data_IF_094555986097
#
_entry.id   IF_094555986097
#
_cell.length_a   1.000
_cell.length_b   1.000
_cell.length_c   1.000
_cell.angle_alpha   90.00
_cell.angle_beta   90.00
_cell.angle_gamma   90.00
#
_symmetry.space_group_name_H-M   'P 1'
#
loop_
_entity.id
_entity.type
_entity.pdbx_description
1 polymer ?
#
# COMPACT_ATOMS: atom_id res chain seq x y z
N UNK A 1 7.92 -19.40 12.15
CA UNK A 1 7.77 -21.10 12.95
C UNK A 1 7.37 -20.58 14.00
N UNK A 2 6.68 -21.32 14.78
CA UNK A 2 5.96 -20.37 16.07
C UNK A 2 7.44 -20.97 16.95
N UNK A 3 7.25 -19.58 17.80
CA UNK A 3 8.73 -19.46 18.71
C UNK A 3 8.51 -20.21 20.28
N UNK A 4 7.53 -20.80 19.93
CA UNK A 4 7.28 -21.79 21.50
C UNK A 4 6.72 -21.15 22.97
N UNK A 5 6.79 -19.11 22.62
CA UNK A 5 6.50 -18.14 23.53
C UNK A 5 5.20 -18.38 24.39
N UNK A 6 4.20 -19.30 23.74
CA UNK A 6 2.64 -19.34 24.35
C UNK A 6 2.95 -20.82 24.99
N UNK A 7 3.60 -21.95 24.30
CA UNK A 7 3.99 -22.39 25.40
C UNK A 7 4.88 -22.56 26.35
N UNK A 8 5.57 -21.71 26.32
CA UNK A 8 6.44 -21.42 27.87
C UNK A 8 5.32 -20.76 28.90
N UNK A 9 5.12 -19.38 28.33
CA UNK A 9 3.73 -19.36 29.05
C UNK A 9 2.52 -19.71 29.47
N UNK A 10 1.69 -21.03 29.25
CA UNK A 10 1.03 -22.04 29.46
C UNK A 10 1.49 -23.67 30.29
N UNK A 11 2.75 -23.27 30.44
CA UNK A 11 3.86 -24.63 31.34
C UNK A 11 3.80 -25.38 30.70
N UNK A 12 3.85 -25.56 29.28
CA UNK A 12 3.81 -26.43 28.81
C UNK A 12 5.79 -27.32 27.70
N UNK A 13 6.43 -27.43 29.00
CA UNK A 13 7.68 -26.92 29.06
C UNK A 13 8.55 -28.27 28.21
N UNK A 14 7.82 -29.55 28.31
CA UNK A 14 8.50 -30.40 27.04
C UNK A 14 8.35 -29.95 25.70
N UNK A 15 6.99 -29.60 25.31
CA UNK A 15 6.71 -28.95 24.03
C UNK A 15 7.45 -27.75 23.44
N UNK A 16 7.81 -26.87 24.61
CA UNK A 16 8.35 -25.68 24.68
C UNK A 16 9.82 -26.16 24.21
N UNK A 17 10.62 -27.21 24.79
CA UNK A 17 12.18 -27.42 24.37
C UNK A 17 11.91 -27.92 23.05
N UNK A 18 11.08 -28.74 22.94
CA UNK A 18 10.78 -29.43 21.25
C UNK A 18 10.91 -28.22 20.54
N UNK A 19 10.33 -27.63 20.50
CA UNK A 19 9.68 -26.08 19.71
C UNK A 19 11.50 -25.49 19.48
N UNK A 20 11.85 -25.23 21.05
CA UNK A 20 13.02 -23.85 21.32
C UNK A 20 14.39 -25.26 20.35
N UNK A 21 14.39 -25.87 19.76
CA UNK A 21 15.50 -26.79 19.44
C UNK A 21 15.35 -26.64 17.97
N UNK A 22 13.96 -27.00 17.56
CA UNK A 22 13.55 -27.03 15.94
C UNK A 22 13.71 -25.38 15.44
N UNK A 23 13.40 -24.30 17.08
CA UNK A 23 14.02 -22.95 16.14
C UNK A 23 15.21 -22.85 16.29
N UNK A 24 16.37 -23.55 17.35
CA UNK A 24 17.71 -22.36 17.52
C UNK A 24 18.61 -23.51 16.00
N UNK A 25 17.58 -24.75 15.56
CA UNK A 25 18.47 -25.01 14.05
C UNK A 25 18.79 -24.23 12.78
N UNK A 26 17.35 -23.43 12.86
CA UNK A 26 16.90 -22.37 12.16
C UNK A 26 18.07 -21.35 12.00
N UNK A 27 17.80 -20.57 13.11
CA UNK A 27 19.02 -19.71 13.68
C UNK A 27 20.13 -19.59 13.44
N UNK A 28 20.82 -20.59 13.66
CA UNK A 28 22.28 -21.23 13.39
C UNK A 28 22.55 -21.04 12.26
N UNK A 29 21.71 -21.76 11.19
CA UNK A 29 21.62 -21.41 9.47
C UNK A 29 21.23 -20.08 9.13
N UNK A 30 20.53 -19.13 10.18
CA UNK A 30 20.17 -17.70 9.23
C UNK A 30 21.78 -17.31 9.95
N UNK A 31 22.08 -17.45 10.85
CA UNK A 31 23.44 -16.66 11.80
C UNK A 31 24.56 -17.52 11.06
N UNK A 32 24.98 -18.42 10.24
CA UNK A 32 26.16 -18.27 8.71
C UNK A 32 25.70 -17.28 8.51
N UNK A 33 25.08 -17.42 7.61
CA UNK A 33 24.80 -15.84 6.16
C UNK A 33 25.55 -14.92 6.54
N UNK A 34 26.22 -14.32 8.08
CA UNK A 34 26.98 -13.01 8.09
C UNK A 34 26.11 -11.95 8.80
N UNK A 35 24.62 -12.32 8.08
CA UNK A 35 23.86 -10.95 8.35
C UNK A 35 23.39 -11.14 9.68
N UNK A 36 22.79 -9.29 10.47
CA UNK A 36 22.13 -9.67 12.12
C UNK A 36 20.52 -10.40 11.80
N UNK A 37 20.34 -10.74 12.83
CA UNK A 37 19.31 -11.53 12.96
C UNK A 37 18.09 -10.68 13.94
N UNK A 38 17.44 -9.87 13.05
CA UNK A 38 16.27 -8.98 13.30
C UNK A 38 14.97 -9.30 13.88
N UNK A 39 14.66 -8.68 14.95
CA UNK A 39 13.26 -9.15 15.55
C UNK A 39 12.88 -7.96 15.86
N UNK A 40 11.41 -7.74 14.91
CA UNK A 40 10.31 -6.07 15.22
C UNK A 40 9.56 -6.49 16.52
N UNK A 41 9.27 -7.88 17.21
CA UNK A 41 8.37 -8.36 17.98
C UNK A 41 9.29 -8.14 19.40
N UNK A 42 9.02 -7.31 20.23
CA UNK A 42 9.72 -7.23 21.69
C UNK A 42 9.27 -8.92 22.65
N UNK A 43 8.42 -9.10 22.62
CA UNK A 43 7.81 -10.17 23.20
C UNK A 43 8.38 -11.18 22.58
N UNK A 44 8.47 -11.52 21.26
CA UNK A 44 9.41 -12.74 20.57
C UNK A 44 10.72 -12.99 20.85
N UNK A 45 11.88 -11.56 20.90
CA UNK A 45 12.75 -11.62 21.02
C UNK A 45 13.14 -12.02 22.56
N UNK A 46 12.72 -11.62 22.91
CA UNK A 46 12.85 -12.22 24.57
C UNK A 46 12.89 -14.03 24.55
N UNK A 47 11.95 -14.31 24.26
CA UNK A 47 11.98 -15.78 24.22
C UNK A 47 13.40 -16.40 23.24
N UNK A 48 13.77 -15.48 22.41
CA UNK A 48 15.30 -15.85 22.18
C UNK A 48 16.35 -15.79 23.03
N UNK A 49 16.22 -14.30 23.14
CA UNK A 49 17.43 -13.92 24.32
C UNK A 49 17.48 -14.59 25.49
N UNK A 50 16.19 -14.97 26.14
CA UNK A 50 16.08 -15.47 27.48
C UNK A 50 15.88 -16.35 27.96
N UNK A 51 14.55 -16.96 27.40
CA UNK A 51 14.33 -17.99 27.67
C UNK A 51 14.75 -19.43 27.17
N UNK A 52 15.16 -19.08 25.72
CA UNK A 52 16.02 -20.45 25.21
C UNK A 52 17.37 -20.28 25.98
N UNK A 53 18.03 -19.72 26.36
CA UNK A 53 19.21 -19.50 27.22
C UNK A 53 19.19 -20.40 28.80
N UNK A 54 17.58 -20.57 29.19
CA UNK A 54 17.40 -21.04 30.65
C UNK A 54 16.99 -22.02 30.34
N UNK A 55 16.37 -22.89 29.27
CA UNK A 55 15.69 -23.69 29.29
C UNK A 55 16.37 -24.36 28.13
N UNK A 56 17.52 -24.49 27.66
CA UNK A 56 18.41 -25.17 26.68
C UNK A 56 19.91 -24.69 26.94
N UNK A 57 20.30 -25.46 27.94
CA UNK A 57 21.61 -25.04 28.80
C UNK A 57 23.09 -25.57 27.90
N UNK A 58 23.97 -25.00 27.92
CA UNK A 58 24.85 -25.88 26.64
C UNK A 58 24.79 -25.77 25.68
N UNK A 59 23.76 -25.11 24.91
CA UNK A 59 23.43 -24.90 23.40
C UNK A 59 24.29 -23.19 22.94
N UNK A 60 24.84 -23.04 21.90
CA UNK A 60 24.97 -22.16 21.09
C UNK A 60 23.75 -21.60 20.74
N UNK A 61 23.62 -20.50 21.53
CA UNK A 61 22.09 -19.20 20.88
C UNK A 61 22.63 -18.11 19.81
N UNK A 62 22.70 -17.82 18.76
CA UNK A 62 23.00 -16.71 18.02
C UNK A 62 22.70 -15.21 18.76
N UNK A 63 23.51 -14.62 18.66
CA UNK A 63 22.56 -13.41 18.78
C UNK A 63 21.92 -12.97 17.78
N UNK A 64 21.26 -12.19 18.59
CA UNK A 64 19.43 -11.46 18.08
C UNK A 64 19.35 -10.46 18.34
N UNK A 65 18.41 -9.11 17.21
CA UNK A 65 18.72 -7.78 18.07
C UNK A 65 17.68 -7.46 17.44
N UNK A 66 16.70 -6.09 18.50
CA UNK A 66 15.34 -5.75 17.78
C UNK A 66 15.71 -4.65 16.78
N UNK A 67 14.89 -4.29 16.00
CA UNK A 67 14.72 -3.61 15.00
C UNK A 67 15.65 -2.12 15.26
N UNK A 68 15.29 -1.38 16.07
CA UNK A 68 15.95 -0.28 16.94
C UNK A 68 17.40 -0.43 17.02
N UNK A 69 17.59 -1.32 17.88
CA UNK A 69 18.88 -1.93 18.10
C UNK A 69 19.79 -1.68 16.31
N UNK A 70 18.94 -2.03 15.70
CA UNK A 70 19.58 -2.04 14.30
C UNK A 70 19.81 -0.89 13.71
N UNK A 71 18.77 -0.16 13.92
CA UNK A 71 18.58 1.30 12.92
C UNK A 71 19.56 2.32 13.52
N UNK A 72 19.63 2.19 15.10
CA UNK A 72 20.62 3.27 15.86
C UNK A 72 21.58 2.82 15.11
N UNK A 73 22.32 1.99 14.88
CA UNK A 73 23.58 1.61 13.93
C UNK A 73 24.02 1.95 12.93
N UNK A 74 23.07 2.58 12.22
CA UNK A 74 23.13 2.25 10.76
C UNK A 74 23.90 3.79 10.67
N UNK A 75 24.59 4.15 9.31
CA UNK A 75 25.12 5.10 8.93
C UNK A 75 24.28 5.72 7.94
N UNK A 76 23.54 6.44 7.77
CA UNK A 76 22.51 7.18 7.25
C UNK A 76 22.92 8.51 5.90
N UNK A 77 24.47 8.34 6.10
CA UNK A 77 25.16 9.47 4.85
C UNK A 77 24.12 9.64 3.19
N UNK A 78 23.87 8.56 3.35
CA UNK A 78 23.11 8.35 1.81
C UNK A 78 21.41 8.88 1.92
N UNK A 79 20.93 9.03 3.22
CA UNK A 79 19.50 9.78 3.23
C UNK A 79 19.03 10.67 4.18
N UNK A 80 20.52 11.89 3.75
CA UNK A 80 20.19 12.71 4.95
C UNK A 80 19.51 13.83 4.03
N UNK A 81 18.01 13.89 3.85
CA UNK A 81 17.13 15.13 4.00
C UNK A 81 16.80 14.81 5.24
N UNK A 82 16.49 15.79 5.87
CA UNK A 82 14.90 16.25 7.38
C UNK A 82 14.39 15.72 6.46
N UNK A 83 13.26 15.02 7.29
CA UNK A 83 12.01 14.61 6.41
C UNK A 83 10.66 14.91 6.77
N UNK A 84 10.62 15.55 8.31
CA UNK A 84 9.94 15.84 8.72
C UNK A 84 10.35 16.78 10.47
N UNK A 85 9.63 18.18 10.63
CA UNK A 85 9.70 18.49 11.95
C UNK A 85 8.37 18.22 13.09
N UNK A 86 7.98 17.15 12.77
CA UNK A 86 6.38 16.63 13.48
C UNK A 86 7.40 16.16 14.94
N UNK A 87 6.48 16.28 15.70
CA UNK A 87 6.38 15.53 16.93
C UNK A 87 5.53 14.02 17.09
N UNK A 88 5.86 13.20 17.70
CA UNK A 88 5.48 11.91 17.68
C UNK A 88 5.80 11.33 19.31
N UNK A 89 4.67 10.85 19.59
CA UNK A 89 4.52 10.41 21.51
C UNK A 89 4.72 8.98 20.81
N UNK A 90 5.79 8.21 21.93
CA UNK A 90 5.95 6.61 21.90
C UNK A 90 5.85 6.20 23.03
N UNK A 91 4.72 4.94 22.70
CA UNK A 91 4.68 4.11 24.00
C UNK A 91 4.97 2.83 23.74
N UNK A 92 6.57 1.80 24.25
CA UNK A 92 7.11 1.19 24.20
C UNK A 92 6.50 0.02 24.95
N UNK A 93 6.65 -1.02 24.24
CA UNK A 93 5.95 -2.56 24.57
C UNK A 93 6.84 -2.99 26.33
N UNK A 94 6.15 -3.59 27.24
CA UNK A 94 6.94 -3.83 28.47
C UNK A 94 7.96 -4.66 28.38
N UNK A 95 7.86 -5.63 27.83
CA UNK A 95 8.99 -6.63 27.28
C UNK A 95 10.46 -5.47 26.94
N UNK A 96 10.10 -4.82 26.02
CA UNK A 96 11.14 -3.75 25.38
C UNK A 96 11.85 -2.97 26.34
N UNK A 97 10.95 -2.40 27.11
CA UNK A 97 11.64 -1.13 28.27
C UNK A 97 12.38 -2.36 29.64
N UNK A 98 12.07 -3.54 29.64
CA UNK A 98 12.70 -3.99 30.76
C UNK A 98 14.19 -4.74 30.22
N UNK A 99 13.72 -5.39 28.98
CA UNK A 99 14.74 -6.50 28.35
C UNK A 99 16.02 -5.37 27.50
N UNK A 100 15.87 -4.29 27.19
CA UNK A 100 16.87 -3.03 26.70
C UNK A 100 16.97 -2.13 27.28
N UNK A 101 18.08 -2.12 28.17
CA UNK A 101 18.01 -0.65 29.26
C UNK A 101 17.80 0.88 28.94
N UNK A 102 18.47 1.01 27.33
CA UNK A 102 17.90 2.20 26.47
C UNK A 102 17.19 2.03 25.12
N UNK A 103 16.03 1.25 24.70
CA UNK A 103 15.36 1.09 24.26
C UNK A 103 14.41 2.45 23.69
N UNK A 104 14.13 3.57 24.62
CA UNK A 104 13.33 4.69 23.99
C UNK A 104 14.25 5.69 23.71
N UNK A 105 15.64 5.75 24.07
CA UNK A 105 16.61 6.44 23.33
C UNK A 105 16.82 5.69 21.93
N UNK A 106 17.06 4.76 22.00
CA UNK A 106 17.56 3.98 20.60
C UNK A 106 16.40 4.38 19.23
N UNK A 107 15.06 4.32 19.80
CA UNK A 107 14.07 4.85 18.93
C UNK A 107 14.26 6.04 18.55
N UNK A 108 14.57 7.11 20.32
CA UNK A 108 14.59 8.63 19.47
C UNK A 108 15.82 9.07 18.89
N UNK A 109 17.06 8.06 18.85
CA UNK A 109 18.38 8.20 18.07
C UNK A 109 17.84 7.90 16.05
N UNK A 110 17.14 6.89 16.18
CA UNK A 110 16.58 6.49 15.10
C UNK A 110 15.56 7.75 14.96
N UNK A 111 14.82 8.11 15.26
CA UNK A 111 13.43 9.47 14.75
C UNK A 111 14.29 10.77 14.44
N UNK A 112 15.65 10.99 15.42
CA UNK A 112 16.16 12.74 14.97
C UNK A 112 17.06 12.50 13.87
N UNK A 113 17.46 11.14 13.52
CA UNK A 113 18.81 10.98 12.37
C UNK A 113 17.39 11.59 11.24
N UNK A 114 16.43 11.75 11.01
CA UNK A 114 15.31 12.31 9.83
C UNK A 114 14.65 13.62 10.35
N UNK A 115 15.12 13.86 11.85
CA UNK A 115 14.34 15.86 12.10
C UNK A 115 12.93 15.31 13.10
N UNK A 116 12.41 13.96 13.21
CA UNK A 116 11.21 13.89 13.95
C UNK A 116 11.32 13.53 15.54
N UNK A 117 11.11 14.54 16.45
CA UNK A 117 10.55 14.53 17.54
C UNK A 117 9.68 13.45 18.46
N UNK A 118 10.60 12.67 18.86
CA UNK A 118 9.94 11.42 19.13
C UNK A 118 9.85 11.37 20.55
N UNK A 119 8.62 11.96 21.51
CA UNK A 119 8.62 11.85 23.30
C UNK A 119 8.54 10.42 23.56
N UNK A 120 8.77 9.16 24.70
CA UNK A 120 9.06 8.47 25.08
C UNK A 120 7.66 8.50 26.39
N UNK A 121 6.42 8.32 26.04
CA UNK A 121 4.98 8.38 27.04
C UNK A 121 5.34 7.47 27.88
N UNK A 122 5.62 7.29 29.49
CA UNK A 122 5.67 6.40 30.34
C UNK A 122 4.62 5.94 30.22
N UNK A 123 3.81 4.24 30.41
CA UNK A 123 3.42 3.56 30.39
C UNK A 123 3.60 2.09 31.12
N UNK A 124 2.79 1.52 31.56
CA UNK A 124 2.66 0.36 32.19
C UNK A 124 2.19 -0.80 31.23
N UNK A 125 1.63 -2.08 31.65
CA UNK A 125 1.62 -2.99 30.88
C UNK A 125 0.22 -2.54 30.32
N UNK A 126 -0.12 -3.06 28.66
CA UNK A 126 -1.15 -2.61 27.55
C UNK A 126 -2.49 -3.97 28.54
N UNK A 127 -2.15 -4.61 29.40
CA UNK A 127 -3.22 -5.97 29.65
C UNK A 127 -3.39 -7.13 28.75
N UNK A 128 -2.32 -6.93 27.55
CA UNK A 128 -1.90 -8.06 26.85
C UNK A 128 -1.15 -9.32 27.39
N UNK A 129 -0.33 -9.06 27.99
CA UNK A 129 0.53 -9.90 28.58
C UNK A 129 0.71 -11.42 27.73
N UNK A 130 0.98 -11.36 26.24
CA UNK A 130 1.44 -13.06 26.13
C UNK A 130 -0.19 -13.08 25.81
N UNK A 131 -0.62 -14.24 25.72
CA UNK A 131 -2.09 -14.64 25.47
C UNK A 131 -3.15 -14.06 26.76
N UNK A 132 -2.64 -14.04 27.72
CA UNK A 132 -3.95 -13.82 28.66
C UNK A 132 -4.35 -12.42 28.41
N UNK A 133 -4.68 -11.49 28.07
CA UNK A 133 -5.72 -10.73 27.42
C UNK A 133 -6.38 -10.96 26.20
N UNK A 134 -6.31 -12.17 25.39
CA UNK A 134 -6.83 -12.74 24.52
C UNK A 134 -8.20 -13.39 25.12
N UNK A 135 -7.76 -14.01 26.53
CA UNK A 135 -8.56 -15.15 27.01
C UNK A 135 -9.75 -14.22 27.26
N UNK A 136 -10.90 -15.41 27.20
CA UNK A 136 -12.45 -14.26 27.86
C UNK A 136 -12.28 -14.08 28.86
N UNK A 137 -11.92 -15.52 29.81
CA UNK A 137 -11.77 -15.47 31.17
C UNK A 137 -11.29 -13.87 31.84
N UNK A 138 -10.14 -13.47 31.11
CA UNK A 138 -8.89 -12.30 31.41
C UNK A 138 -9.55 -11.35 31.27
N UNK A 139 -10.65 -11.19 30.50
CA UNK A 139 -11.42 -9.93 29.29
C UNK A 139 -11.36 -8.79 30.49
N UNK A 140 -11.96 -8.66 31.44
CA UNK A 140 -12.65 -7.52 31.92
C UNK A 140 -11.36 -7.03 32.80
N UNK A 141 -10.29 -7.75 33.23
CA UNK A 141 -9.23 -7.53 34.08
C UNK A 141 -8.37 -6.82 32.87
N UNK A 142 -8.02 -7.31 31.76
CA UNK A 142 -7.15 -7.20 30.52
C UNK A 142 -7.60 -5.42 30.06
N UNK A 143 -8.85 -5.53 30.28
CA UNK A 143 -9.61 -3.96 30.10
C UNK A 143 -9.30 -2.78 31.12
N UNK A 144 -9.31 -3.50 32.79
CA UNK A 144 -9.29 -2.57 33.93
C UNK A 144 -7.49 -2.17 33.71
N UNK A 145 -6.80 -3.22 33.30
CA UNK A 145 -5.21 -2.82 33.30
C UNK A 145 -5.14 -1.69 32.06
N UNK A 146 -5.40 -1.35 31.20
CA UNK A 146 -5.92 -0.79 29.65
C UNK A 146 -5.90 0.88 30.16
N UNK A 147 -7.05 0.47 31.01
CA UNK A 147 -7.71 1.76 31.30
C UNK A 147 -6.87 2.74 32.22
N UNK A 148 -6.22 1.79 33.33
CA UNK A 148 -5.70 2.57 34.53
C UNK A 148 -4.19 3.70 34.05
N UNK A 149 -3.29 2.70 32.66
CA UNK A 149 -2.62 3.24 31.84
C UNK A 149 -2.55 4.18 30.59
N UNK A 150 -3.04 3.18 30.13
CA UNK A 150 -3.55 3.55 28.06
C UNK A 150 -4.39 4.46 27.94
N UNK A 151 -5.91 4.33 27.91
CA UNK A 151 -6.75 4.45 27.46
C UNK A 151 -6.46 6.07 27.81
N UNK A 152 -6.18 7.46 28.74
CA UNK A 152 -5.80 8.28 28.59
C UNK A 152 -5.08 8.83 27.81
N UNK A 153 -3.82 8.17 27.45
CA UNK A 153 -2.88 8.72 26.92
C UNK A 153 -3.03 8.09 24.97
N UNK A 154 -3.88 6.87 25.40
CA UNK A 154 -4.71 7.24 23.58
C UNK A 154 -5.15 7.79 23.07
N UNK A 155 -5.93 8.27 24.07
CA UNK A 155 -6.92 9.70 24.26
C UNK A 155 -6.56 10.32 23.74
N UNK A 156 -5.43 11.47 24.42
CA UNK A 156 -4.88 12.60 24.60
C UNK A 156 -3.69 12.38 23.46
N UNK A 157 -3.43 11.59 22.98
CA UNK A 157 -2.30 11.24 21.99
C UNK A 157 -2.90 11.34 20.77
N UNK A 158 -3.77 10.38 20.34
CA UNK A 158 -4.77 10.31 19.28
C UNK A 158 -3.58 9.76 18.11
N UNK A 159 -4.02 10.25 16.94
CA UNK A 159 -3.20 10.03 15.26
C UNK A 159 -1.93 10.11 15.89
N UNK A 160 -1.27 10.76 17.08
CA UNK A 160 0.16 11.33 17.00
C UNK A 160 1.04 10.15 17.82
N UNK A 161 0.15 8.76 18.39
CA UNK A 161 0.69 7.79 19.17
C UNK A 161 1.17 6.73 18.20
N UNK A 162 2.32 6.54 18.43
CA UNK A 162 3.24 4.91 17.85
C UNK A 162 3.23 4.26 19.48
N UNK A 163 2.92 2.71 18.76
CA UNK A 163 3.69 1.56 19.70
C UNK A 163 4.13 0.80 19.32
N UNK A 164 4.93 0.15 19.80
CA UNK A 164 6.10 -0.86 19.31
C UNK A 164 5.83 -2.03 19.33
N UNK A 165 4.24 -2.49 20.22
CA UNK A 165 4.22 -3.85 20.47
C UNK A 165 2.85 -4.21 19.52
N UNK A 166 3.30 -5.35 18.92
CA UNK A 166 1.82 -5.65 18.40
C UNK A 166 0.54 -6.00 19.17
N UNK A 167 0.99 -7.28 19.95
CA UNK A 167 -0.63 -7.03 21.11
C UNK A 167 -0.80 -5.98 21.95
N UNK A 168 -0.12 -4.69 21.86
CA UNK A 168 -0.54 -3.44 22.23
C UNK A 168 -1.41 -2.32 21.64
N UNK A 169 -1.12 -2.64 20.17
CA UNK A 169 -1.69 -1.96 19.48
C UNK A 169 -2.95 -2.48 18.67
N UNK A 170 -3.15 -3.77 19.44
CA UNK A 170 -4.29 -4.83 18.93
C UNK A 170 -5.20 -4.71 20.01
N UNK A 171 -5.03 -4.19 21.41
CA UNK A 171 -5.41 -3.97 22.85
C UNK A 171 -5.99 -2.37 22.29
N UNK A 172 -5.49 -1.61 21.73
CA UNK A 172 -5.61 0.42 21.51
C UNK A 172 -7.07 -0.10 20.66
N UNK A 173 -6.72 -0.98 19.27
CA UNK A 173 -7.68 -0.90 18.42
C UNK A 173 -9.08 -1.58 18.83
N UNK A 174 -8.82 -2.44 20.27
CA UNK A 174 -10.19 -3.15 20.87
C UNK A 174 -10.67 -1.89 21.17
N UNK A 175 -10.47 -1.23 22.35
CA UNK A 175 -11.18 -0.33 23.08
C UNK A 175 -11.22 0.99 23.11
N UNK A 176 -10.54 1.12 21.79
CA UNK A 176 -10.19 2.87 21.23
C UNK A 176 -10.68 3.03 20.11
N UNK A 177 -10.61 1.83 18.93
CA UNK A 177 -11.45 1.78 17.63
C UNK A 177 -10.08 2.00 16.76
N UNK A 178 -8.99 2.61 16.91
CA UNK A 178 -8.08 2.39 16.12
C UNK A 178 -7.11 1.88 16.32
N UNK A 179 -5.94 1.46 15.30
CA UNK A 179 -4.60 0.96 15.56
C UNK A 179 -3.82 1.64 15.23
N UNK A 180 -3.08 1.68 16.20
CA UNK A 180 -1.57 3.36 16.44
C UNK A 180 -0.56 2.03 15.57
N UNK A 181 0.35 3.31 14.69
CA UNK A 181 1.48 2.17 13.78
C UNK A 181 2.24 2.52 14.77
N UNK A 182 2.93 0.76 14.08
CA UNK A 182 4.59 0.81 14.77
C UNK A 182 5.33 1.94 14.21
N UNK A 183 6.68 2.15 15.37
CA UNK A 183 7.59 3.19 15.06
C UNK A 183 8.37 3.08 13.83
N UNK A 184 8.34 1.84 13.20
CA UNK A 184 9.25 1.70 11.99
C UNK A 184 8.36 2.13 10.73
N UNK A 185 6.85 1.64 10.61
CA UNK A 185 5.95 1.79 9.88
C UNK A 185 5.69 4.00 9.79
N UNK A 186 5.90 4.11 10.74
CA UNK A 186 6.05 5.34 10.34
C UNK A 186 7.01 6.38 9.76
N UNK A 187 8.23 5.63 9.96
CA UNK A 187 9.80 6.15 9.97
C UNK A 187 9.45 5.81 8.21
N UNK A 188 8.82 4.53 8.00
CA UNK A 188 8.76 4.19 6.36
C UNK A 188 7.73 5.24 6.01
N UNK A 189 6.86 5.63 6.28
CA UNK A 189 6.09 5.98 5.74
C UNK A 189 6.58 8.04 5.45
N UNK A 190 7.48 8.36 6.83
CA UNK A 190 8.07 9.59 6.11
C UNK A 190 9.11 9.63 4.95
N UNK A 191 9.98 8.23 5.30
CA UNK A 191 10.79 8.18 4.43
C UNK A 191 9.99 8.18 2.84
N UNK A 192 9.21 7.21 2.95
CA UNK A 192 8.42 7.01 1.62
C UNK A 192 7.63 8.67 0.79
N UNK A 193 8.12 9.75 2.08
CA UNK A 193 7.25 11.17 1.47
C UNK A 193 8.39 12.05 1.10
N UNK A 194 9.09 11.86 0.67
CA UNK A 194 11.04 12.59 0.19
C UNK A 194 10.35 13.47 -1.44
N UNK A 195 10.97 14.12 -1.78
CA UNK A 195 10.84 14.70 -3.08
C UNK A 195 10.63 13.41 -4.35
N UNK A 196 11.64 12.83 -4.15
CA UNK A 196 12.07 11.15 -5.15
C UNK A 196 10.21 10.49 -5.33
N UNK A 197 9.97 10.49 -3.96
CA UNK A 197 8.77 9.89 -3.99
C UNK A 197 7.24 10.54 -4.00
N UNK A 198 7.51 12.08 -4.31
CA UNK A 198 6.43 12.50 -4.53
C UNK A 198 5.95 12.42 -6.14
N UNK A 199 4.90 12.20 -6.45
CA UNK A 199 4.65 12.85 -8.00
C UNK A 199 4.21 14.09 -8.74
N UNK A 200 5.34 14.55 -9.64
CA UNK A 200 6.09 15.52 -10.26
C UNK A 200 6.63 16.16 -8.75
N UNK A 201 7.72 15.43 -8.06
CA UNK A 201 8.21 16.31 -6.96
C UNK A 201 9.46 17.04 -7.33
N UNK A 202 9.55 17.45 -8.19
CA UNK A 202 10.72 18.39 -8.99
C UNK A 202 10.07 19.46 -9.09
N UNK A 203 8.81 19.89 -10.02
CA UNK A 203 7.90 21.09 -10.04
C UNK A 203 6.86 21.17 -8.77
N UNK A 204 6.68 20.16 -8.16
CA UNK A 204 5.30 20.76 -7.12
C UNK A 204 6.07 20.37 -5.39
N UNK A 205 5.61 20.79 -4.50
CA UNK A 205 6.07 20.64 -3.39
C UNK A 205 4.96 19.59 -3.14
N UNK A 206 5.18 18.47 -2.09
CA UNK A 206 3.42 17.79 -1.50
C UNK A 206 2.70 18.26 -1.27
N UNK A 207 1.86 18.64 -1.50
CA UNK A 207 0.07 19.74 -1.17
C UNK A 207 -0.23 18.77 -0.11
N UNK A 208 -1.29 19.57 0.53
CA UNK A 208 -1.71 19.05 2.01
C UNK A 208 -3.15 18.11 1.34
N UNK A 209 -3.39 16.68 1.48
CA UNK A 209 -4.27 15.92 1.16
C UNK A 209 -6.14 16.75 1.00
N UNK A 210 -5.95 18.02 2.22
CA UNK A 210 -7.19 18.32 2.02
C UNK A 210 -7.37 19.36 1.04
N UNK A 211 -6.25 20.28 0.29
CA UNK A 211 -6.68 21.09 -0.57
C UNK A 211 -5.84 20.16 -2.06
N UNK A 212 -5.92 19.25 -2.28
CA UNK A 212 -5.62 18.61 -3.49
C UNK A 212 -6.34 18.43 -3.98
N UNK A 213 -7.25 18.09 -5.23
CA UNK A 213 -8.32 17.09 -5.94
C UNK A 213 -7.51 16.32 -6.13
N UNK A 214 -5.95 15.92 -6.86
CA UNK A 214 -5.95 14.30 -6.90
C UNK A 214 -5.39 14.11 -6.03
N UNK A 215 -5.36 12.73 -6.18
CA UNK A 215 -4.67 11.89 -4.90
C UNK A 215 -4.18 10.69 -6.00
N UNK A 216 -2.63 11.00 -6.23
CA UNK A 216 -1.83 9.91 -6.45
C UNK A 216 -1.77 8.63 -5.61
N UNK A 217 -2.48 7.69 -5.65
CA UNK A 217 -2.38 5.73 -4.97
C UNK A 217 -1.91 5.00 -5.48
N UNK A 218 -0.44 5.08 -4.54
CA UNK A 218 0.32 3.83 -5.61
C UNK A 218 0.18 2.27 -5.11
N UNK A 219 0.13 1.57 -6.01
CA UNK A 219 -0.11 0.08 -5.64
C UNK A 219 0.50 -0.67 -6.63
N UNK A 220 1.65 -1.04 -5.74
CA UNK A 220 2.48 -2.13 -6.25
C UNK A 220 1.87 -3.75 -6.36
N UNK A 221 0.53 -3.62 -6.75
CA UNK A 221 -0.21 -5.64 -6.38
C UNK A 221 0.02 -6.31 -7.30
N UNK A 222 0.87 -7.28 -7.61
CA UNK A 222 1.73 -8.10 -8.47
C UNK A 222 1.55 -9.70 -8.01
N UNK A 223 -0.02 -10.05 -7.87
CA UNK A 223 -0.19 -11.45 -7.83
C UNK A 223 -0.85 -12.77 -8.57
N UNK A 224 -1.39 -12.08 -9.48
CA UNK A 224 -2.05 -13.16 -10.87
C UNK A 224 -1.81 -12.55 -12.20
N UNK A 225 -1.15 -12.03 -12.50
CA UNK A 225 -0.43 -11.89 -13.73
C UNK A 225 0.14 -13.46 -14.20
N UNK A 226 -0.02 -13.32 -15.62
CA UNK A 226 -0.21 -14.58 -16.27
C UNK A 226 0.91 -15.17 -17.03
N UNK A 227 1.75 -13.72 -17.36
CA UNK A 227 2.80 -14.22 -18.41
C UNK A 227 4.01 -12.90 -18.19
N UNK A 228 4.53 -12.01 -18.21
CA UNK A 228 5.01 -10.93 -17.91
C UNK A 228 4.82 -10.13 -16.63
N UNK A 229 5.87 -10.63 -15.52
CA UNK A 229 5.67 -9.96 -14.43
C UNK A 229 6.63 -8.20 -14.35
N UNK A 230 6.71 -7.71 -13.36
CA UNK A 230 7.23 -6.05 -12.65
C UNK A 230 6.09 -4.92 -12.79
N UNK A 231 4.90 -5.43 -13.18
CA UNK A 231 3.86 -4.30 -13.04
C UNK A 231 3.99 -3.87 -10.97
N UNK A 232 4.23 -4.72 -9.99
CA UNK A 232 4.34 -3.65 -9.07
C UNK A 232 5.73 -3.01 -8.73
N UNK A 233 6.67 -2.73 -9.90
CA UNK A 233 7.66 -2.13 -9.87
C UNK A 233 7.09 -0.59 -10.41
N UNK A 234 6.22 -0.57 -11.19
CA UNK A 234 5.40 0.24 -11.85
C UNK A 234 5.57 1.62 -10.95
N UNK A 235 4.45 2.02 -9.74
CA UNK A 235 4.50 3.02 -9.20
C UNK A 235 5.62 3.54 -8.42
N UNK A 236 6.59 3.33 -8.45
CA UNK A 236 7.95 3.57 -8.19
C UNK A 236 8.74 4.43 -9.34
N UNK A 237 8.15 3.40 -10.48
CA UNK A 237 9.76 4.22 -11.72
C UNK A 237 8.57 5.33 -12.18
N UNK A 238 7.22 5.21 -12.54
CA UNK A 238 6.13 6.19 -12.62
C UNK A 238 6.25 7.38 -12.03
N UNK A 239 6.37 7.51 -10.52
CA UNK A 239 7.10 8.50 -9.83
C UNK A 239 8.15 8.95 -9.49
N UNK A 240 9.19 7.87 -10.32
CA UNK A 240 10.88 8.53 -10.56
C UNK A 240 10.66 8.96 -11.78
N UNK A 241 10.12 8.84 -13.04
CA UNK A 241 9.64 9.10 -13.66
C UNK A 241 9.05 10.67 -14.30
N UNK A 242 8.33 10.37 -13.18
CA UNK A 242 7.64 11.79 -13.23
C UNK A 242 8.39 13.62 -12.55
N UNK A 243 9.63 13.49 -12.20
CA UNK A 243 10.77 14.37 -11.76
C UNK A 243 11.15 14.59 -13.26
N UNK A 244 10.71 14.08 -14.47
CA UNK A 244 11.37 14.75 -15.63
C UNK A 244 10.13 15.31 -16.70
N UNK A 245 8.97 15.61 -16.09
CA UNK A 245 8.37 16.29 -16.77
C UNK A 245 8.07 17.73 -16.23
N UNK A 246 7.68 18.31 -17.19
CA UNK A 246 7.13 20.11 -16.87
C UNK A 246 5.89 20.07 -16.15
N UNK A 247 5.13 20.84 -15.59
CA UNK A 247 4.37 21.48 -14.68
C UNK A 247 3.03 21.83 -15.63
N UNK A 248 3.46 22.33 -16.98
CA UNK A 248 2.92 22.92 -18.07
C UNK A 248 3.06 21.85 -19.54
N UNK A 249 1.86 21.30 -19.40
CA UNK A 249 1.54 20.68 -20.87
C UNK A 249 0.58 21.72 -21.54
N UNK A 250 0.92 21.39 -23.42
CA UNK A 250 0.65 21.85 -24.02
C UNK A 250 -0.93 21.69 -24.80
N UNK A 251 -1.45 20.88 -24.21
CA UNK A 251 -2.32 19.94 -24.45
C UNK A 251 -3.64 20.92 -23.33
N UNK A 252 -3.34 20.15 -22.22
CA UNK A 252 -3.69 20.50 -20.89
C UNK A 252 -3.94 22.05 -20.23
N UNK A 253 -3.00 22.49 -20.73
CA UNK A 253 -2.45 23.57 -19.49
C UNK A 253 -1.22 23.24 -18.91
N UNK A 254 -1.74 23.64 -17.28
CA UNK A 254 -1.01 23.43 -15.25
C UNK A 254 -1.75 22.28 -14.84
N UNK A 255 -1.47 20.91 -14.61
CA UNK A 255 -2.90 20.36 -13.93
C UNK A 255 -2.49 20.59 -12.65
N UNK A 256 -1.41 21.07 -12.15
CA UNK A 256 -1.35 21.02 -10.69
C UNK A 256 -1.35 21.96 -10.24
N UNK A 257 -2.48 22.97 -10.48
CA UNK A 257 -3.09 24.60 -9.92
C UNK A 257 -4.41 23.68 -9.28
N UNK A 258 -5.09 22.79 -9.37
CA UNK A 258 -5.86 22.20 -8.97
C UNK A 258 -5.04 21.19 -7.21
N UNK A 259 -3.96 20.99 -7.46
CA UNK A 259 -3.29 20.28 -6.07
C UNK A 259 -3.31 18.96 -6.34
N UNK A 260 -1.90 17.86 -6.02
CA UNK A 260 -1.39 16.57 -6.47
C UNK A 260 -0.96 16.51 -5.29
N UNK A 261 -1.80 15.54 -4.40
CA UNK A 261 -1.16 14.91 -3.12
C UNK A 261 -0.77 13.20 -3.30
N UNK A 262 0.11 12.92 -3.16
CA UNK A 262 0.73 11.19 -3.76
C UNK A 262 0.57 11.11 -2.51
N UNK A 263 0.06 9.69 -2.34
CA UNK A 263 -0.18 8.81 -0.87
C UNK A 263 0.90 7.84 -0.82
N UNK A 264 1.38 7.24 0.33
CA UNK A 264 2.28 6.06 0.70
C UNK A 264 1.36 4.99 0.05
N UNK A 265 2.33 4.04 -0.41
CA UNK A 265 1.70 3.07 -1.47
C UNK A 265 1.22 2.06 -0.67
N UNK A 266 0.06 1.80 -0.95
CA UNK A 266 -1.10 0.46 -0.67
C UNK A 266 0.02 -0.94 -0.15
N UNK A 267 0.12 -1.05 1.12
CA UNK A 267 0.59 -2.35 1.77
C UNK A 267 0.16 -3.50 1.00
N UNK A 268 0.79 -4.44 0.59
CA UNK A 268 0.53 -5.59 0.00
C UNK A 268 0.53 -6.57 1.00
N UNK A 269 0.11 -6.42 2.65
CA UNK A 269 -0.04 -7.68 3.33
C UNK A 269 -1.14 -8.29 3.52
N UNK A 270 -1.47 -9.57 3.55
CA UNK A 270 -2.28 -10.61 3.54
C UNK A 270 -2.93 -10.89 2.49
N UNK A 271 -3.91 -11.55 2.33
CA UNK A 271 -4.60 -12.15 1.23
C UNK A 271 -5.14 -11.16 -0.07
N UNK A 272 -5.23 -11.52 -1.21
CA UNK A 272 -5.74 -10.44 -2.32
C UNK A 272 -6.92 -10.15 -1.75
N UNK A 273 -8.06 -10.16 -1.37
CA UNK A 273 -9.56 -9.87 -0.71
C UNK A 273 -9.09 -8.60 0.22
N UNK A 274 -7.87 -8.66 1.28
CA UNK A 274 -7.61 -7.88 2.48
C UNK A 274 -6.71 -7.00 1.70
N UNK A 275 -6.16 -7.14 0.56
CA UNK A 275 -5.54 -6.01 0.02
C UNK A 275 -6.79 -4.81 -0.94
N UNK A 276 -7.27 -5.63 -1.84
CA UNK A 276 -8.26 -4.90 -2.60
C UNK A 276 -9.27 -4.09 -1.60
N UNK A 277 -9.44 -5.07 -0.41
CA UNK A 277 -10.49 -3.75 0.78
C UNK A 277 -9.54 -3.02 0.97
N UNK A 278 -8.03 -2.28 1.23
CA UNK A 278 -7.54 -1.64 1.84
C UNK A 278 -7.68 -0.48 1.10
N UNK A 279 -7.25 -1.27 -0.58
CA UNK A 279 -7.56 -0.36 -1.58
C UNK A 279 -8.99 0.33 -2.05
N UNK A 280 -9.86 -0.47 -1.65
CA UNK A 280 -11.66 0.26 -1.69
C UNK A 280 -11.43 1.27 -0.73
N UNK A 281 -11.14 1.16 1.23
CA UNK A 281 -11.11 2.06 1.70
C UNK A 281 -10.89 3.40 1.72
N UNK A 282 -9.38 3.48 0.97
CA UNK A 282 -8.37 4.28 0.42
C UNK A 282 -8.91 4.80 -0.18
N UNK A 283 -9.60 4.48 -1.68
CA UNK A 283 -10.33 5.51 -2.63
C UNK A 283 -11.81 5.70 -2.11
N UNK A 284 -12.42 4.70 -1.20
CA UNK A 284 -14.05 5.50 -0.68
C UNK A 284 -13.49 6.75 0.17
N UNK A 285 -12.25 6.64 0.75
CA UNK A 285 -12.22 7.81 1.51
C UNK A 285 -11.50 8.98 0.73
N UNK A 286 -11.40 8.96 -0.50
CA UNK A 286 -10.87 9.96 -1.74
C UNK A 286 -11.81 10.53 -1.92
N UNK A 287 -12.74 9.43 -2.89
CA UNK A 287 -14.12 9.92 -2.92
C UNK A 287 -15.09 10.88 -2.37
N UNK A 288 -15.44 10.40 -0.71
CA UNK A 288 -15.97 11.35 0.19
C UNK A 288 -15.55 12.35 0.66
N UNK A 289 -14.36 12.18 0.32
CA UNK A 289 -14.07 14.30 0.35
C UNK A 289 -14.06 14.87 -0.98
N UNK A 290 -14.89 14.43 -1.97
CA UNK A 290 -15.25 15.00 -2.59
C UNK A 290 -13.59 15.48 -4.11
N UNK A 291 -13.11 14.08 -3.81
CA UNK A 291 -11.20 14.39 -4.21
C UNK A 291 -11.48 12.93 -5.54
N UNK A 292 -10.52 13.19 -6.42
CA UNK A 292 -10.74 12.41 -7.58
C UNK A 292 -9.36 11.16 -7.19
N UNK A 293 -9.12 9.97 -7.08
CA UNK A 293 -8.58 9.45 -7.03
C UNK A 293 -7.59 8.60 -7.99
N UNK A 294 -6.24 8.43 -8.47
CA UNK A 294 -5.09 8.09 -9.43
C UNK A 294 -5.05 7.20 -8.81
N UNK A 295 -5.38 6.22 -9.50
CA UNK A 295 -4.44 4.73 -9.45
C UNK A 295 -3.35 4.59 -9.90
N UNK A 296 -2.38 4.23 -9.50
CA UNK A 296 -0.89 3.75 -10.18
C UNK A 296 -0.10 2.90 -10.09
N UNK A 297 0.17 2.40 -11.07
CA UNK A 297 0.17 1.09 -11.21
C UNK A 297 -0.16 -0.86 -11.01
N UNK A 298 0.06 -1.01 -10.44
CA UNK A 298 -0.05 -3.10 -10.17
C UNK A 298 -0.97 -3.50 -11.47
N UNK A 299 -1.31 -5.29 -11.66
CA UNK A 299 -1.96 -5.92 -12.29
C UNK A 299 -3.11 -4.87 -12.19
N UNK A 300 -3.66 -5.09 -13.65
CA UNK A 300 -4.91 -5.11 -13.60
C UNK A 300 -6.64 -5.08 -12.82
N UNK A 301 -6.30 -6.51 -11.87
CA UNK A 301 -6.44 -6.49 -10.65
C UNK A 301 -7.28 -5.63 -9.72
N UNK A 302 -6.44 -4.31 -9.71
CA UNK A 302 -6.31 -3.16 -8.61
C UNK A 302 -7.38 -2.42 -9.10
N UNK A 303 -7.94 -2.19 -10.13
CA UNK A 303 -8.65 -1.04 -10.48
C UNK A 303 -10.46 -1.98 -10.16
N UNK A 304 -10.70 -3.17 -9.31
CA UNK A 304 -11.72 -3.43 -8.80
C UNK A 304 -11.94 -3.05 -7.10
N UNK A 305 -10.78 -2.92 -6.68
CA UNK A 305 -10.58 -1.98 -5.55
C UNK A 305 -10.60 -0.93 -5.40
N UNK A 306 -10.28 -0.48 -6.61
CA UNK A 306 -10.42 1.16 -6.78
C UNK A 306 -11.63 1.85 -7.19
N UNK A 307 -12.52 0.68 -7.65
CA UNK A 307 -13.74 0.94 -8.10
C UNK A 307 -14.98 0.69 -6.94
N UNK A 308 -14.66 -0.29 -6.17
CA UNK A 308 -15.58 -0.65 -4.98
C UNK A 308 -15.10 0.16 -4.34
N UNK A 309 -14.28 1.01 -3.88
CA UNK A 309 -14.28 2.07 -3.01
C UNK A 309 -14.88 3.32 -3.34
N UNK A 310 -15.00 3.79 -4.95
CA UNK A 310 -15.36 5.02 -5.59
C UNK A 310 -16.89 4.57 -5.43
N UNK A 311 -17.53 3.39 -6.19
CA UNK A 311 -19.07 2.83 -5.68
C UNK A 311 -19.49 3.13 -4.38
N UNK A 312 -18.78 2.87 -2.99
CA UNK A 312 -19.27 2.50 -1.67
C UNK A 312 -19.30 4.39 -1.61
N UNK A 313 -18.27 4.71 -1.65
CA UNK A 313 -18.46 6.66 -1.53
C UNK A 313 -19.77 7.08 -2.08
N UNK A 314 -20.22 6.43 -3.63
CA UNK A 314 -21.76 7.12 -3.52
C UNK A 314 -22.84 6.41 -3.17
N UNK A 315 -22.79 5.33 -1.84
CA UNK A 315 -23.66 4.65 -1.16
C UNK A 315 -24.01 3.41 -1.72
N UNK A 316 -23.15 2.75 -2.80
CA UNK A 316 -23.41 1.57 -3.32
C UNK A 316 -23.05 0.18 -2.51
N UNK A 317 -23.35 -0.80 -2.42
CA UNK A 317 -23.06 -2.31 -1.92
C UNK A 317 -21.80 -2.40 -2.36
N UNK A 318 -21.14 -3.25 -1.33
CA UNK A 318 -19.62 -3.88 -1.49
C UNK A 318 -19.92 -5.20 -2.56
N UNK A 319 -18.62 -5.01 -3.45
CA UNK A 319 -18.14 -6.06 -4.25
C UNK A 319 -18.58 -7.39 -3.41
N UNK A 320 -18.69 -8.67 -4.45
CA UNK A 320 -18.55 -9.88 -3.83
C UNK A 320 -17.16 -10.49 -3.99
N UNK A 321 -16.86 -11.73 -3.57
CA UNK A 321 -15.17 -11.54 -3.42
C UNK A 321 -14.66 -12.06 -4.70
N UNK A 322 -12.82 -11.70 -4.41
CA UNK A 322 -12.33 -11.89 -6.38
C UNK A 322 -12.25 -13.60 -6.28
N UNK A 323 -12.40 -13.51 -7.40
CA UNK A 323 -11.94 -15.00 -8.24
C UNK A 323 -11.07 -14.46 -9.53
N UNK A 324 -10.84 -15.41 -9.85
CA UNK A 324 -9.65 -15.25 -10.56
C UNK A 324 -9.41 -15.13 -12.29
N UNK A 325 -10.63 -14.35 -12.91
CA UNK A 325 -10.90 -14.20 -14.49
C UNK A 325 -11.59 -13.01 -14.95
N UNK A 326 -11.19 -12.10 -15.58
CA UNK A 326 -11.89 -10.97 -16.22
C UNK A 326 -12.29 -9.65 -14.92
N UNK A 327 -11.21 -9.23 -14.95
CA UNK A 327 -11.83 -8.18 -13.85
C UNK A 327 -13.10 -7.35 -14.37
N UNK A 328 -13.02 -6.91 -15.65
CA UNK A 328 -14.50 -5.66 -16.27
C UNK A 328 -15.54 -6.88 -15.86
N UNK A 329 -15.45 -8.05 -16.13
CA UNK A 329 -16.23 -8.81 -16.72
C UNK A 329 -17.55 -8.47 -15.07
N UNK A 330 -16.26 -8.85 -13.69
CA UNK A 330 -16.64 -8.55 -12.42
C UNK A 330 -17.32 -6.77 -12.15
N UNK A 331 -16.27 -6.19 -12.87
CA UNK A 331 -17.19 -4.91 -12.60
C UNK A 331 -18.30 -4.39 -13.04
N UNK A 332 -18.89 -5.49 -14.35
CA UNK A 332 -20.30 -5.14 -15.19
C UNK A 332 -20.94 -5.60 -14.39
N UNK A 333 -20.88 -6.68 -14.07
CA UNK A 333 -21.84 -8.07 -13.07
C UNK A 333 -22.13 -7.42 -11.34
N UNK A 334 -21.22 -6.53 -11.21
CA UNK A 334 -21.87 -5.63 -9.99
C UNK A 334 -22.57 -4.12 -10.93
N UNK A 335 -23.41 -4.39 -12.14
CA UNK A 335 -24.14 -3.59 -12.30
C UNK A 335 -23.54 -1.72 -12.66
N UNK A 336 -21.93 -2.16 -13.05
CA UNK A 336 -21.82 -0.81 -13.81
C UNK A 336 -21.14 -1.01 -14.74
N UNK A 337 -22.01 -0.14 -15.62
CA UNK A 337 -21.94 0.11 -17.46
C UNK A 337 -20.48 -0.13 -18.04
N UNK A 338 -20.43 -0.83 -18.69
CA UNK A 338 -18.91 -0.59 -19.40
C UNK A 338 -18.91 -0.51 -21.01
N UNK A 339 -17.56 0.02 -21.08
CA UNK A 339 -17.43 0.73 -22.53
C UNK A 339 -15.64 0.05 -22.69
N UNK A 340 -15.20 -0.66 -23.98
CA UNK A 340 -13.95 -0.92 -24.11
C UNK A 340 -13.38 -0.35 -25.12
N UNK A 341 -11.91 -0.15 -25.34
CA UNK A 341 -11.30 0.60 -26.93
C UNK A 341 -10.28 0.28 -26.44
N UNK A 342 -9.81 -0.09 -28.02
CA UNK A 342 -8.62 -0.47 -28.55
C UNK A 342 -8.73 -2.40 -28.27
N UNK A 343 -9.90 -2.59 -27.92
CA UNK A 343 -9.84 -4.76 -27.44
C UNK A 343 -9.45 -5.04 -28.78
N UNK A 344 -8.23 -6.43 -28.95
CA UNK A 344 -7.53 -6.97 -30.25
C UNK A 344 -7.11 -8.15 -29.76
N UNK A 345 -7.08 -8.46 -28.76
CA UNK A 345 -6.89 -10.12 -28.30
C UNK A 345 -8.14 -10.56 -27.64
N UNK A 346 -9.06 -11.25 -27.46
CA UNK A 346 -10.07 -11.44 -26.76
C UNK A 346 -10.26 -13.12 -27.10
N UNK A 347 -11.14 -13.57 -26.57
CA UNK A 347 -11.56 -15.19 -26.64
C UNK A 347 -13.00 -14.86 -27.05
N UNK A 348 -13.73 -16.11 -27.83
CA UNK A 348 -14.68 -15.99 -28.06
C UNK A 348 -16.24 -15.43 -26.65
N UNK A 349 -15.74 -16.26 -25.76
CA UNK A 349 -16.37 -16.45 -24.63
C UNK A 349 -16.59 -15.10 -24.33
N UNK A 350 -15.29 -13.73 -24.15
CA UNK A 350 -15.51 -12.62 -23.59
C UNK A 350 -16.39 -11.48 -24.96
N UNK A 351 -16.34 -12.11 -26.28
CA UNK A 351 -17.19 -11.69 -27.58
C UNK A 351 -18.81 -11.79 -27.36
N UNK A 352 -19.28 -13.46 -26.51
CA UNK A 352 -20.40 -13.64 -26.40
C UNK A 352 -21.00 -12.86 -25.13
N UNK A 353 -20.01 -12.92 -24.27
CA UNK A 353 -20.54 -12.07 -23.16
C UNK A 353 -20.66 -10.45 -23.30
N UNK A 354 -19.85 -9.86 -24.21
CA UNK A 354 -19.84 -8.47 -24.39
C UNK A 354 -21.52 -8.25 -25.43
N UNK A 355 -21.44 -9.04 -26.39
CA UNK A 355 -22.92 -9.12 -26.91
C UNK A 355 -23.89 -9.71 -26.63
N UNK A 356 -24.10 -10.60 -25.50
CA UNK A 356 -25.48 -10.83 -24.92
C UNK A 356 -26.02 -9.57 -23.41
N UNK A 357 -24.37 -9.09 -23.22
CA UNK A 357 -24.70 -7.83 -22.02
C UNK A 357 -24.97 -6.54 -22.87
N UNK A 358 -24.58 -6.73 -23.98
CA UNK A 358 -24.86 -5.24 -24.85
C UNK A 358 -23.44 -4.13 -24.35
N UNK A 359 -22.28 -4.79 -23.93
CA UNK A 359 -21.63 -4.17 -23.68
C UNK A 359 -20.84 -2.68 -24.94
N UNK A 360 -20.79 -1.87 -24.95
CA UNK A 360 -20.02 -1.21 -26.13
C UNK A 360 -18.66 -1.50 -26.32
N UNK A 361 -18.14 -1.68 -27.22
CA UNK A 361 -16.86 -1.82 -27.60
C UNK A 361 -15.89 -0.92 -29.15
N UNK A 362 -15.15 0.01 -28.72
CA UNK A 362 -14.37 0.45 -30.13
C UNK A 362 -13.27 -0.45 -30.00
N UNK A 363 -13.23 -1.84 -30.76
CA UNK A 363 -12.06 -2.40 -31.58
C UNK A 363 -10.98 -2.13 -32.46
N UNK A 364 -9.75 -2.12 -31.92
CA UNK A 364 -8.70 -1.87 -32.27
C UNK A 364 -8.62 -1.60 -34.08
N UNK A 365 -9.08 -2.82 -34.56
CA UNK A 365 -8.94 -3.35 -35.21
C UNK A 365 -10.47 -2.41 -36.30
N UNK A 366 -10.91 -1.44 -35.74
CA UNK A 366 -12.01 -0.34 -36.60
C UNK A 366 -11.13 1.10 -36.48
N UNK A 367 -10.96 1.45 -35.24
CA UNK A 367 -10.53 2.73 -34.62
C UNK A 367 -9.21 3.10 -35.53
N UNK A 368 -7.84 2.00 -35.01
CA UNK A 368 -6.47 2.33 -35.24
C UNK A 368 -6.35 2.60 -36.92
N UNK A 369 -6.97 1.81 -38.07
CA UNK A 369 -6.47 2.14 -39.25
C UNK A 369 -7.46 3.48 -39.70
N UNK A 370 -8.58 3.83 -39.45
CA UNK A 370 -9.49 5.07 -39.43
C UNK A 370 -8.36 6.04 -38.98
N UNK A 371 -7.80 6.18 -37.73
CA UNK A 371 -7.42 7.49 -37.00
C UNK A 371 -8.80 7.83 -36.28
N UNK A 372 -9.93 7.08 -36.23
CA UNK A 372 -10.64 7.23 -35.39
C UNK A 372 -10.38 8.12 -33.55
N UNK A 373 -11.14 8.96 -33.30
CA UNK A 373 -10.41 9.56 -32.39
C UNK A 373 -12.01 9.81 -31.07
N UNK A 374 -12.73 9.47 -31.55
CA UNK A 374 -14.15 9.16 -30.62
C UNK A 374 -14.67 8.07 -29.97
N UNK A 375 -14.99 8.11 -28.92
CA UNK A 375 -15.29 7.09 -28.10
C UNK A 375 -17.13 6.85 -28.56
N UNK A 376 -17.28 5.85 -28.90
CA UNK A 376 -18.82 5.61 -29.54
C UNK A 376 -19.77 5.08 -28.12
N UNK A 377 -19.77 6.05 -27.04
CA UNK A 377 -20.75 5.79 -26.07
C UNK A 377 -22.02 5.63 -26.64
N UNK A 378 -22.57 4.80 -25.66
CA UNK A 378 -24.08 5.01 -25.60
C UNK A 378 -24.61 5.85 -25.34
N UNK A 379 -25.83 6.24 -25.72
CA UNK A 379 -27.09 7.34 -25.37
C UNK A 379 -26.90 7.85 -23.57
N UNK A 380 -27.24 6.49 -23.14
CA UNK A 380 -27.86 6.60 -22.15
C UNK A 380 -26.29 5.89 -20.98
N UNK A 381 -25.15 6.41 -22.03
CA UNK A 381 -23.92 6.07 -20.92
C UNK A 381 -24.01 6.71 -19.74
N UNK A 382 -23.31 6.82 -18.55
CA UNK A 382 -23.90 7.36 -17.15
C UNK A 382 -22.54 8.95 -17.42
N UNK A 383 -23.05 9.93 -17.00
CA UNK A 383 -22.55 11.02 -16.41
C UNK A 383 -21.31 11.38 -15.97
N UNK A 384 -21.20 10.89 -14.96
CA UNK A 384 -19.86 10.11 -13.84
C UNK A 384 -19.02 9.29 -14.78
N UNK A 385 -17.72 8.77 -15.15
CA UNK A 385 -17.12 7.86 -15.44
C UNK A 385 -15.73 7.72 -14.64
N UNK A 386 -15.40 6.61 -14.73
CA UNK A 386 -14.24 6.01 -14.21
C UNK A 386 -13.31 5.44 -15.46
N UNK A 387 -11.79 5.96 -16.05
CA UNK A 387 -11.08 5.85 -16.71
C UNK A 387 -10.03 4.64 -15.90
N UNK A 388 -10.12 3.45 -16.95
CA UNK A 388 -8.90 2.25 -16.77
C UNK A 388 -8.14 2.14 -17.94
N UNK A 389 -6.90 2.53 -17.63
CA UNK A 389 -5.89 2.72 -18.82
C UNK A 389 -5.26 1.15 -18.17
N UNK A 390 -5.09 0.86 -19.45
CA UNK A 390 -4.35 -0.71 -19.55
C UNK A 390 -3.24 0.29 -20.36
N UNK A 391 -1.60 -0.20 -20.16
CA UNK A 391 -0.69 -0.06 -20.90
C UNK A 391 -0.66 -0.93 -21.79
N UNK A 392 -1.16 -2.07 -21.95
CA UNK A 392 -1.10 -2.79 -23.25
C UNK A 392 -2.15 -2.69 -24.47
N UNK A 393 -3.09 -1.52 -24.13
CA UNK A 393 -4.04 -0.92 -24.56
C UNK A 393 -2.98 -0.29 -26.31
N UNK A 394 -2.05 0.20 -25.80
CA UNK A 394 -1.26 1.32 -26.87
C UNK A 394 -0.50 0.22 -27.59
N UNK A 395 -0.28 0.74 -28.72
CA UNK A 395 0.85 -0.32 -29.75
C UNK A 395 1.92 -0.34 -29.06
N UNK A 396 2.32 -1.34 -28.87
CA UNK A 396 4.00 -1.67 -28.39
C UNK A 396 5.28 -0.97 -28.82
N UNK A 397 4.95 -0.44 -30.37
CA UNK A 397 6.24 0.88 -30.55
C UNK A 397 6.13 1.91 -29.90
N UNK A 398 4.67 2.56 -29.12
CA UNK A 398 3.91 3.70 -28.06
C UNK A 398 4.88 3.18 -26.67
N UNK A 399 4.38 1.73 -26.42
CA UNK A 399 4.37 1.24 -24.94
C UNK A 399 5.05 -0.07 -25.02
N UNK A 400 6.23 -0.47 -25.22
CA UNK A 400 7.10 -1.73 -25.36
C UNK A 400 6.91 -2.56 -23.73
N UNK A 401 6.75 -1.80 -22.45
CA UNK A 401 6.93 -2.10 -20.95
C UNK A 401 5.44 -2.89 -20.31
N UNK A 402 4.82 -3.45 -20.62
CA UNK A 402 3.79 -4.36 -20.25
C UNK A 402 3.69 -6.01 -20.24
N UNK A 403 3.66 -6.93 -19.61
CA UNK A 403 3.83 -8.19 -19.76
C UNK A 403 3.18 -8.99 -20.47
N UNK A 404 1.99 -8.25 -21.43
CA UNK A 404 1.58 -8.37 -22.62
C UNK A 404 1.41 -8.01 -23.69
N UNK A 405 2.59 -7.82 -24.55
CA UNK A 405 2.47 -6.62 -25.90
C UNK A 405 2.33 -7.10 -26.50
N UNK A 406 1.17 -6.62 -27.29
CA UNK A 406 -0.05 -7.05 -28.84
C UNK A 406 -0.20 -6.14 -29.82
N UNK A 407 0.77 -6.36 -31.03
CA UNK A 407 0.47 -5.36 -31.83
C UNK A 407 -1.07 -4.66 -32.27
N UNK A 408 -0.62 -3.67 -33.29
CA UNK A 408 -1.69 -2.67 -33.94
C UNK A 408 -3.00 -2.17 -33.07
N UNK A 409 -1.92 -1.77 -31.55
CA UNK A 409 -2.85 -0.64 -30.51
C UNK A 409 -3.11 0.63 -30.76
N UNK A 410 -3.40 1.51 -30.04
CA UNK A 410 -3.63 2.70 -29.69
C UNK A 410 -2.45 3.82 -30.11
N UNK A 411 -2.28 4.17 -30.79
CA UNK A 411 -1.71 5.62 -31.06
C UNK A 411 -1.35 6.68 -29.89
N UNK A 412 -0.08 7.12 -28.80
CA UNK A 412 -0.47 8.06 -28.51
C UNK A 412 -1.35 9.29 -28.36
N UNK A 413 -1.63 10.16 -29.39
CA UNK A 413 -1.99 11.18 -29.86
C UNK A 413 -3.37 10.74 -29.78
N UNK A 414 -3.76 9.80 -30.69
CA UNK A 414 -4.82 9.25 -31.02
C UNK A 414 -6.02 9.01 -29.33
N UNK A 415 -5.24 8.19 -28.80
CA UNK A 415 -5.66 8.17 -27.06
C UNK A 415 -6.05 9.16 -26.74
N UNK A 416 -5.02 10.54 -26.17
CA UNK A 416 -5.16 11.37 -26.01
C UNK A 416 -6.44 12.50 -26.81
N UNK A 417 -6.76 12.77 -28.08
CA UNK A 417 -7.49 13.36 -28.46
C UNK A 417 -9.19 12.82 -28.22
N UNK A 418 -9.07 10.73 -27.90
CA UNK A 418 -10.71 10.57 -27.95
C UNK A 418 -10.66 10.80 -26.20
N UNK A 419 -9.68 10.89 -25.08
CA UNK A 419 -10.23 11.03 -23.86
C UNK A 419 -10.24 12.65 -23.63
N UNK A 420 -9.34 13.34 -24.67
CA UNK A 420 -10.27 15.00 -24.18
C UNK A 420 -11.40 15.47 -25.30
N UNK A 421 -11.96 14.56 -26.08
CA UNK A 421 -13.16 14.92 -26.27
C UNK A 421 -14.23 13.90 -25.39
N UNK A 422 -13.75 13.49 -24.97
CA UNK A 422 -14.95 12.05 -23.89
C UNK A 422 -14.85 13.29 -22.63
N UNK A 423 -14.29 13.98 -21.88
CA UNK A 423 -14.18 14.69 -20.99
C UNK A 423 -14.74 16.33 -21.28
N UNK A 424 -15.21 16.66 -22.48
CA UNK A 424 -15.93 17.43 -22.38
C UNK A 424 -17.72 16.98 -22.38
N UNK A 425 -17.99 16.28 -22.35
CA UNK A 425 -19.71 15.43 -22.01
C UNK A 425 -19.65 14.98 -20.76
N UNK A 426 -18.51 14.42 -20.42
CA UNK A 426 -18.62 13.55 -19.05
C UNK A 426 -17.77 13.87 -18.45
N UNK A 427 -17.81 13.54 -16.49
CA UNK A 427 -17.13 13.77 -15.47
C UNK A 427 -16.53 12.95 -15.27
N UNK A 428 -14.85 12.92 -15.23
CA UNK A 428 -14.30 12.12 -14.31
C UNK A 428 -14.34 11.83 -13.02
N UNK A 429 -14.32 10.70 -12.22
CA UNK A 429 -14.40 10.49 -10.98
C UNK A 429 -13.43 10.31 -10.27
N UNK A 430 -12.41 9.76 -11.67
CA UNK A 430 -11.42 8.61 -10.78
C UNK A 430 -10.39 7.78 -11.97
N UNK A 431 -9.45 7.91 -12.61
CA UNK A 431 -8.77 6.84 -13.11
C UNK A 431 -7.55 6.42 -12.87
N UNK A 432 -7.75 5.04 -13.24
CA UNK A 432 -5.99 4.40 -13.05
C UNK A 432 -5.15 4.03 -14.44
N UNK A 433 -3.80 4.09 -14.40
CA UNK A 433 -2.98 3.26 -14.92
C UNK A 433 -1.73 2.12 -14.78
N UNK A 434 -2.96 1.04 -14.85
CA UNK A 434 -2.40 -0.54 -14.74
C UNK A 434 -1.30 -1.26 -15.94
N UNK A 435 -0.63 -2.06 -15.45
CA UNK A 435 0.06 -3.32 -16.35
C UNK A 435 1.41 -2.52 -17.10
N UNK A 436 1.61 -1.45 -16.69
CA UNK A 436 2.83 -1.01 -16.97
C UNK A 436 3.97 -1.67 -16.46
N UNK A 437 4.63 -2.39 -17.11
CA UNK A 437 5.85 -3.28 -16.19
C UNK A 437 7.28 -2.79 -16.74
N UNK A 438 8.15 -2.23 -16.10
CA UNK A 438 9.31 -1.18 -16.35
C UNK A 438 9.97 -2.21 -16.97
N UNK A 439 10.69 -1.78 -18.29
CA UNK A 439 11.78 -2.58 -18.94
C UNK A 439 12.82 -1.73 -18.18
N UNK A 440 14.26 -2.65 -17.86
CA UNK A 440 15.70 -2.11 -17.47
C UNK A 440 15.84 -1.57 -18.19
N UNK A 441 16.86 -0.94 -18.00
CA UNK A 441 17.40 -0.16 -18.56
C UNK A 441 16.93 1.11 -19.59
N UNK A 442 15.64 0.97 -19.79
CA UNK A 442 14.38 1.66 -20.53
C UNK A 442 13.79 2.84 -20.11
N UNK A 443 14.34 3.93 -19.56
CA UNK A 443 14.33 5.12 -19.11
C UNK A 443 12.89 5.71 -19.12
N UNK A 444 12.31 5.49 -20.46
CA UNK A 444 11.15 5.99 -21.19
C UNK A 444 9.65 5.31 -20.66
N UNK A 445 9.89 5.15 -19.20
CA UNK A 445 8.44 5.49 -19.14
C UNK A 445 7.92 6.93 -19.06
N UNK A 446 7.65 6.85 -20.21
CA UNK A 446 6.54 8.18 -20.70
C UNK A 446 5.91 8.34 -20.66
N UNK A 447 4.93 6.94 -20.47
CA UNK A 447 3.05 6.70 -20.58
C UNK A 447 2.67 8.05 -19.59
N UNK A 448 3.06 8.56 -18.59
CA UNK A 448 2.53 9.41 -17.01
C UNK A 448 3.37 10.92 -17.81
N UNK A 449 3.93 11.26 -19.01
CA UNK A 449 4.14 12.57 -19.29
C UNK A 449 2.68 13.57 -19.32
N UNK A 450 1.47 12.81 -19.47
CA UNK A 450 0.23 13.94 -19.22
C UNK A 450 -0.60 12.44 -18.47
N UNK A 451 -0.94 12.46 -17.11
CA UNK A 451 -1.58 12.38 -16.28
C UNK A 451 -2.73 12.98 -16.75
N UNK A 452 -4.48 12.82 -16.84
CA UNK A 452 -5.63 12.95 -16.76
C UNK A 452 -5.83 13.98 -15.69
N UNK A 453 -5.62 15.04 -16.31
CA UNK A 453 -5.95 16.34 -15.14
C UNK A 453 -6.77 17.53 -16.03
N UNK A 454 -8.23 17.09 -16.66
CA UNK A 454 -8.66 17.96 -17.28
C UNK A 454 -10.19 17.97 -16.52
N UNK A 455 -11.15 19.20 -16.74
CA UNK A 455 -12.08 19.45 -15.54
C UNK A 455 -13.24 18.52 -16.80
#
# INVERSE_FOLDING_TARGET
MPNGKAQHVKGFMYRFRGTARKNLEFMRRAAQSGLPVLFIEPSIMLTYREEYRKFLPGEDIPQVILLQEWLAGLDYKRTAAKVSDEKVYLMLHCTEKTSVLNAGSLWQTCFSKFGIQAEIVPSGCCGMAGVFGHETEHYEASKEIYELSWQKKVQQYGAQLLVSGYSCRSQVKRFSGFRPQHPAQYLLSKLYMNAENIFLGSEIEQSNPEASLFHILPIPYERTVSFGGGTALAPQVIIAASHQLEKTDALFGEPCVHGICTLPPVSQDGTPEEVMSRIALQTENISRSGKIPVGIGGEHTVTQGIVRGIKAAQGGQHFGPLFHACVMRRIHENGIPLHMVGIRAYCQEELDYMTENRIGCDFAKDVVPSGANRINLADNFPEHIYISIDTDGFDPSVTPATGTPVAGGLGWYQFWDMVARLTVSKKVIGFDLVEHAPIKGFTRTIILRRILFTK
#
